data_IF_274895314908
#
_entry.id   IF_274895314908
#
_cell.length_a   1.000
_cell.length_b   1.000
_cell.length_c   1.000
_cell.angle_alpha   90.00
_cell.angle_beta   90.00
_cell.angle_gamma   90.00
#
_symmetry.space_group_name_H-M   'P 1'
#
loop_
_entity.id
_entity.type
_entity.pdbx_description
1 polymer ?
#
# COMPACT_ATOMS: atom_id res chain seq x y z
N UNK A 1 20.20 11.28 -1.98
CA UNK A 1 20.27 9.50 -1.98
C UNK A 1 20.14 8.88 -1.11
N UNK A 2 18.98 7.82 -1.28
CA UNK A 2 18.59 6.63 0.01
C UNK A 2 19.90 6.16 0.22
N UNK A 3 20.30 5.53 1.31
CA UNK A 3 21.23 4.32 1.53
C UNK A 3 20.28 2.79 2.16
N UNK A 4 20.70 1.82 2.13
CA UNK A 4 20.56 0.81 2.72
C UNK A 4 19.76 0.74 4.29
N UNK A 5 20.18 1.95 4.54
CA UNK A 5 20.17 1.50 5.81
C UNK A 5 18.67 2.84 6.52
N UNK A 6 18.71 3.26 5.18
CA UNK A 6 17.17 4.27 5.18
C UNK A 6 16.07 3.69 4.83
N UNK A 7 16.18 2.56 4.06
CA UNK A 7 14.96 1.49 2.97
C UNK A 7 15.10 0.13 3.62
N UNK A 8 15.89 0.04 4.58
CA UNK A 8 15.90 -1.71 4.79
C UNK A 8 15.84 -2.22 5.89
N UNK A 9 14.80 -2.79 6.72
CA UNK A 9 14.87 -2.97 7.64
C UNK A 9 14.12 -4.89 7.41
N UNK A 10 14.54 -5.97 7.96
CA UNK A 10 14.67 -7.28 8.00
C UNK A 10 13.50 -7.31 8.79
N UNK A 11 12.64 -7.92 8.88
CA UNK A 11 11.46 -8.80 9.64
C UNK A 11 11.74 -10.01 9.03
N UNK A 12 10.93 -10.85 10.00
CA UNK A 12 11.06 -12.45 10.52
C UNK A 12 9.44 -13.09 9.58
N UNK A 13 8.98 -13.74 8.90
CA UNK A 13 8.01 -14.08 8.60
C UNK A 13 7.28 -14.83 9.49
N UNK A 14 6.19 -14.98 9.93
CA UNK A 14 5.53 -16.34 10.58
C UNK A 14 5.30 -17.38 9.61
N UNK A 15 4.94 -18.37 9.60
CA UNK A 15 4.93 -19.14 8.98
C UNK A 15 5.22 -19.69 7.64
N UNK A 16 6.47 -19.03 7.45
CA UNK A 16 6.13 -19.18 6.25
C UNK A 16 8.04 -20.06 5.80
N UNK A 17 7.59 -21.36 5.42
CA UNK A 17 8.91 -22.13 5.04
C UNK A 17 9.45 -21.84 3.68
N UNK A 18 9.14 -21.18 3.00
CA UNK A 18 10.10 -20.67 1.43
C UNK A 18 10.68 -19.68 1.62
N UNK A 19 10.21 -18.48 2.35
CA UNK A 19 10.93 -17.09 2.64
C UNK A 19 10.77 -16.89 4.21
N UNK A 20 12.16 -16.88 4.91
CA UNK A 20 11.72 -16.76 6.05
C UNK A 20 11.90 -15.28 6.59
N UNK A 21 11.88 -14.55 5.72
CA UNK A 21 12.37 -13.10 6.31
C UNK A 21 11.33 -12.30 4.99
N UNK A 22 11.15 -10.60 5.38
CA UNK A 22 10.27 -9.91 4.92
C UNK A 22 11.30 -8.49 5.18
N UNK A 23 11.62 -8.11 3.79
CA UNK A 23 11.71 -6.42 3.59
C UNK A 23 11.08 -5.73 3.99
N UNK A 24 11.21 -4.54 5.31
CA UNK A 24 10.65 -3.09 5.63
C UNK A 24 11.06 -2.15 5.21
N UNK A 25 10.20 -1.49 4.42
CA UNK A 25 10.78 0.14 4.22
C UNK A 25 10.10 0.55 5.47
N UNK A 26 11.06 1.43 5.75
CA UNK A 26 10.53 2.57 7.35
C UNK A 26 10.12 3.37 6.68
N UNK A 27 10.03 3.95 5.46
CA UNK A 27 9.50 5.28 4.86
C UNK A 27 7.94 5.00 4.51
N UNK A 28 7.75 3.64 4.06
CA UNK A 28 6.97 3.34 3.29
C UNK A 28 5.42 3.70 3.53
N UNK A 29 5.72 3.69 5.15
CA UNK A 29 4.49 3.79 6.24
C UNK A 29 2.86 2.06 6.19
N UNK A 30 3.88 1.08 5.86
CA UNK A 30 2.87 0.03 5.44
C UNK A 30 2.75 -0.75 6.68
N UNK A 31 4.04 -1.06 7.57
CA UNK A 31 4.74 -1.75 8.65
C UNK A 31 4.91 -0.67 9.71
N UNK A 32 5.42 0.27 9.45
CA UNK A 32 6.14 1.02 10.58
C UNK A 32 5.45 2.68 10.31
N UNK A 33 4.51 3.39 11.43
CA UNK A 33 4.42 4.38 10.82
C UNK A 33 5.53 6.11 10.49
N UNK A 34 4.95 6.20 9.74
CA UNK A 34 6.13 6.91 9.06
C UNK A 34 5.56 8.85 8.45
N UNK A 35 6.41 9.52 9.25
CA UNK A 35 6.21 10.89 8.51
C UNK A 35 5.47 10.85 7.31
N UNK A 36 4.42 11.75 6.92
CA UNK A 36 3.72 11.53 5.70
C UNK A 36 4.53 12.42 4.38
N UNK A 37 4.83 13.60 4.71
CA UNK A 37 5.96 13.99 3.90
C UNK A 37 7.37 13.17 3.00
N UNK A 38 7.66 12.33 3.99
CA UNK A 38 8.97 11.16 4.20
C UNK A 38 8.65 10.30 3.70
N UNK A 39 7.24 9.74 3.46
CA UNK A 39 6.93 8.58 2.60
C UNK A 39 6.36 9.16 1.39
N UNK A 40 6.31 10.51 0.99
CA UNK A 40 5.86 10.63 -0.48
C UNK A 40 7.34 11.62 -1.39
N UNK A 41 8.05 11.86 -0.48
CA UNK A 41 9.66 12.29 -0.82
C UNK A 41 10.70 11.41 -1.25
N UNK A 42 10.29 9.57 -0.93
CA UNK A 42 10.48 8.43 -1.62
C UNK A 42 9.91 8.16 -2.97
N UNK A 43 8.47 8.11 -2.98
CA UNK A 43 7.41 8.03 -4.16
C UNK A 43 7.82 8.89 -4.91
N UNK A 44 8.24 10.26 -4.56
CA UNK A 44 8.58 11.07 -5.68
C UNK A 44 9.83 11.16 -6.34
N UNK A 45 11.16 10.21 -5.52
CA UNK A 45 12.40 9.86 -6.28
C UNK A 45 12.55 8.66 -6.81
N UNK A 46 11.45 7.95 -6.78
CA UNK A 46 10.72 7.04 -7.86
C UNK A 46 10.67 7.46 -9.23
N UNK A 47 9.28 8.57 -8.87
CA UNK A 47 8.80 9.14 -9.87
C UNK A 47 9.72 9.87 -10.72
N UNK A 48 10.74 10.64 -10.05
CA UNK A 48 11.93 11.51 -11.13
C UNK A 48 12.77 10.97 -11.62
N UNK A 49 13.11 9.27 -11.32
CA UNK A 49 13.99 8.20 -12.15
C UNK A 49 13.43 8.25 -13.04
N UNK A 50 12.14 7.89 -13.50
CA UNK A 50 11.46 7.23 -14.86
C UNK A 50 10.77 8.74 -15.47
N UNK A 51 10.33 9.75 -14.65
CA UNK A 51 9.77 10.76 -15.63
C UNK A 51 10.52 11.29 -16.83
N UNK A 52 11.61 11.75 -17.11
CA UNK A 52 12.69 11.85 -18.45
C UNK A 52 12.59 10.84 -19.22
N UNK A 53 12.06 9.60 -18.91
CA UNK A 53 12.41 8.71 -20.13
C UNK A 53 11.48 8.39 -20.98
N UNK A 54 10.01 8.88 -20.66
CA UNK A 54 8.36 8.25 -20.97
C UNK A 54 8.27 9.56 -21.42
N UNK A 55 8.30 10.89 -21.64
CA UNK A 55 7.53 12.04 -21.98
C UNK A 55 6.77 11.63 -23.14
N UNK A 56 7.39 11.27 -24.04
CA UNK A 56 6.32 11.39 -25.44
C UNK A 56 5.56 10.04 -25.34
N UNK A 57 5.33 9.19 -24.11
CA UNK A 57 4.86 7.69 -24.45
C UNK A 57 3.30 8.35 -23.44
N UNK A 58 2.12 7.33 -23.83
CA UNK A 58 0.68 7.46 -23.01
C UNK A 58 0.92 6.57 -22.19
N UNK A 59 1.01 6.40 -20.80
CA UNK A 59 1.47 5.57 -19.80
C UNK A 59 0.14 5.16 -19.17
N UNK A 60 -0.18 3.66 -18.89
CA UNK A 60 -0.45 3.35 -17.70
C UNK A 60 0.44 2.95 -16.31
N UNK A 61 0.30 3.66 -15.34
CA UNK A 61 1.03 2.90 -14.17
C UNK A 61 -0.09 1.58 -13.55
N UNK A 62 0.69 0.50 -13.16
CA UNK A 62 0.07 -0.72 -12.28
C UNK A 62 0.22 -0.85 -10.96
N UNK A 63 0.15 -0.24 -9.56
CA UNK A 63 0.79 -0.55 -8.57
C UNK A 63 0.36 -1.47 -7.71
N UNK A 64 0.94 -2.31 -7.44
CA UNK A 64 1.21 -3.70 -7.17
C UNK A 64 0.21 -3.63 -5.71
N UNK A 65 -1.07 -4.45 -5.01
CA UNK A 65 -1.73 -4.79 -4.09
C UNK A 65 -0.47 -5.76 -3.32
N UNK A 66 -0.39 -5.73 -2.02
CA UNK A 66 -1.00 -4.72 -1.24
C UNK A 66 -0.33 -3.03 -1.11
N UNK A 67 1.33 -3.28 -1.11
CA UNK A 67 2.07 -2.83 -0.43
C UNK A 67 2.54 -1.57 -1.74
N UNK A 68 2.65 -1.65 -2.73
CA UNK A 68 3.00 -0.71 -3.60
C UNK A 68 1.65 0.10 -4.17
N UNK A 69 0.32 0.01 -3.68
CA UNK A 69 -0.60 1.24 -4.45
C UNK A 69 -0.49 2.48 -3.95
N UNK A 70 -0.34 3.12 -2.68
CA UNK A 70 0.47 3.98 -2.55
C UNK A 70 1.63 4.89 -3.43
N UNK A 71 2.52 3.87 -3.32
CA UNK A 71 3.92 3.92 -4.49
C UNK A 71 3.00 4.56 -5.86
N UNK A 72 2.14 3.74 -5.62
CA UNK A 72 1.83 4.12 -7.74
C UNK A 72 1.20 5.16 -7.67
N UNK A 73 0.00 5.16 -6.96
CA UNK A 73 -0.75 6.39 -7.01
C UNK A 73 -0.14 7.64 -6.79
N UNK A 74 1.07 7.98 -6.26
CA UNK A 74 1.99 9.06 -6.36
C UNK A 74 2.77 9.16 -7.54
N UNK A 75 3.38 8.36 -7.62
CA UNK A 75 4.13 8.08 -9.05
C UNK A 75 3.33 8.18 -10.01
N UNK A 76 1.79 7.95 -10.27
CA UNK A 76 1.17 8.25 -11.45
C UNK A 76 0.93 9.30 -11.93
N UNK A 77 0.65 10.54 -10.06
CA UNK A 77 0.15 11.74 -9.78
C UNK A 77 1.42 12.78 -10.07
N UNK A 78 2.74 12.01 -10.30
CA UNK A 78 4.04 13.08 -10.43
C UNK A 78 3.67 12.86 -12.25
N UNK A 79 3.87 11.83 -12.33
CA UNK A 79 4.02 11.93 -13.90
C UNK A 79 2.41 12.03 -14.88
N UNK A 80 1.79 12.23 -14.51
CA UNK A 80 -0.12 12.88 -15.01
C UNK A 80 -0.23 11.71 -15.94
N UNK A 81 -0.32 10.19 -15.31
CA UNK A 81 -0.19 9.47 -16.33
C UNK A 81 -1.95 8.98 -15.53
N UNK A 82 -2.39 8.05 -16.55
CA UNK A 82 -3.13 6.64 -15.67
C UNK A 82 -2.88 6.10 -14.83
N UNK A 83 -3.68 5.30 -13.91
CA UNK A 83 -3.44 4.73 -12.88
C UNK A 83 -4.48 3.61 -12.52
N UNK A 84 -4.30 2.36 -12.05
CA UNK A 84 -5.00 1.48 -11.68
C UNK A 84 -4.42 0.78 -11.11
N UNK A 85 -4.30 -0.11 -9.98
CA UNK A 85 -3.99 -0.86 -8.82
C UNK A 85 -4.79 -2.47 -9.01
N UNK A 86 -3.49 -3.19 -8.83
CA UNK A 86 -4.02 -4.32 -8.17
C UNK A 86 -5.06 -4.74 -7.36
N UNK A 87 -5.93 -5.98 -7.14
CA UNK A 87 -7.01 -5.97 -5.69
C UNK A 87 -6.90 -7.74 -5.40
N UNK A 88 -7.23 -7.83 -4.28
CA UNK A 88 -7.28 -9.19 -3.70
C UNK A 88 -8.81 -9.14 -3.48
N UNK A 89 -9.40 -7.76 -3.32
CA UNK A 89 -10.97 -6.97 -3.07
C UNK A 89 -11.76 -7.65 -4.79
N UNK A 90 -13.03 -7.78 -4.13
CA UNK A 90 -13.78 -8.29 -5.10
C UNK A 90 -15.31 -7.27 -5.64
N UNK A 91 -14.47 -6.64 -6.54
CA UNK A 91 -15.28 -5.52 -6.99
C UNK A 91 -16.73 -6.13 -7.83
N UNK A 92 -17.67 -5.87 -7.46
CA UNK A 92 -18.76 -6.70 -8.16
C UNK A 92 -19.18 -5.99 -9.57
N UNK A 93 -19.28 -6.66 -10.82
CA UNK A 93 -19.70 -6.91 -12.38
C UNK A 93 -18.57 -6.30 -13.01
N UNK A 94 -17.18 -6.82 -12.83
CA UNK A 94 -16.42 -6.59 -13.49
C UNK A 94 -15.91 -7.63 -14.16
N UNK A 95 -15.24 -7.90 -15.20
CA UNK A 95 -13.95 -8.72 -15.07
C UNK A 95 -12.67 -8.88 -14.78
N UNK A 96 -11.81 -9.67 -14.76
CA UNK A 96 -10.90 -9.69 -14.53
C UNK A 96 -9.99 -10.56 -14.77
N UNK A 97 -8.35 -9.96 -15.02
CA UNK A 97 -7.10 -10.84 -15.52
C UNK A 97 -6.69 -11.65 -14.19
N UNK A 98 -6.49 -12.54 -13.85
CA UNK A 98 -6.07 -13.39 -13.17
C UNK A 98 -4.15 -13.97 -13.29
N UNK A 99 -3.61 -13.38 -12.27
CA UNK A 99 -1.78 -13.47 -13.06
C UNK A 99 -0.50 -14.13 -11.74
N UNK A 100 -1.56 -14.72 -10.69
CA UNK A 100 -0.79 -15.34 -9.56
C UNK A 100 -0.10 -17.06 -9.76
N UNK A 101 1.45 -16.99 -9.95
CA UNK A 101 1.61 -18.70 -9.83
C UNK A 101 0.86 -19.60 -9.24
N UNK A 102 0.37 -20.47 -10.19
CA UNK A 102 -0.43 -21.73 -10.64
C UNK A 102 -0.53 -22.55 -9.69
N UNK A 103 0.49 -22.67 -8.02
CA UNK A 103 0.95 -23.37 -7.19
C UNK A 103 0.99 -22.43 -6.02
N UNK A 104 1.00 -21.16 -5.83
CA UNK A 104 0.99 -20.63 -4.92
C UNK A 104 -0.72 -20.62 -4.15
N UNK A 105 -0.53 -20.93 -2.35
CA UNK A 105 -1.94 -21.04 -1.86
C UNK A 105 -2.38 -19.35 -1.69
N UNK A 106 -1.31 -18.66 -2.16
CA UNK A 106 -1.57 -17.02 -1.81
C UNK A 106 -3.02 -16.44 -2.35
N UNK A 107 -3.62 -16.07 -1.99
CA UNK A 107 -4.72 -15.09 -2.44
C UNK A 107 -4.53 -14.26 -3.74
N UNK A 108 -5.32 -14.50 -4.67
CA UNK A 108 -4.59 -14.30 -6.18
C UNK A 108 -4.88 -12.73 -6.16
N UNK A 109 -3.83 -12.59 -7.03
CA UNK A 109 -3.76 -11.21 -7.48
C UNK A 109 -4.37 -10.81 -8.44
N UNK A 110 -5.37 -9.63 -8.76
CA UNK A 110 -5.96 -9.76 -9.92
C UNK A 110 -6.23 -8.14 -10.13
N UNK A 111 -6.56 -7.84 -11.23
CA UNK A 111 -6.36 -6.57 -12.22
C UNK A 111 -8.14 -6.72 -13.02
N UNK A 112 -8.75 -5.12 -12.94
CA UNK A 112 -10.01 -5.19 -13.80
C UNK A 112 -9.52 -5.02 -15.24
N UNK A 113 -10.13 -6.02 -16.02
CA UNK A 113 -10.04 -6.89 -17.43
C UNK A 113 -10.72 -5.29 -18.20
N UNK A 114 -11.97 -4.99 -17.61
CA UNK A 114 -12.61 -4.01 -18.21
C UNK A 114 -12.38 -3.00 -18.72
N UNK A 115 -10.98 -2.30 -17.30
CA UNK A 115 -11.04 -0.79 -17.73
C UNK A 115 -9.82 -0.92 -18.63
N UNK A 116 -9.16 -2.23 -18.97
CA UNK A 116 -7.91 -2.07 -19.74
C UNK A 116 -8.29 -1.74 -21.06
N UNK A 117 -9.48 -3.20 -21.55
CA UNK A 117 -10.31 -2.71 -22.32
C UNK A 117 -10.62 -1.22 -22.96
N UNK A 118 -11.02 -0.90 -22.36
CA UNK A 118 -11.51 0.19 -22.47
C UNK A 118 -10.37 1.75 -22.96
N UNK A 119 -9.08 0.90 -22.69
CA UNK A 119 -8.23 2.57 -23.21
C UNK A 119 -6.99 1.83 -23.72
N UNK A 120 -6.52 0.07 -23.95
CA UNK A 120 -5.31 -0.16 -24.12
C UNK A 120 -5.20 0.50 -25.59
N UNK A 121 -5.99 0.76 -26.62
CA UNK A 121 -5.52 1.12 -27.72
C UNK A 121 -4.95 2.99 -27.35
N UNK A 122 -5.05 3.93 -26.50
CA UNK A 122 -4.46 4.75 -26.03
C UNK A 122 -3.04 4.35 -25.52
N UNK A 123 -3.00 3.35 -25.08
CA UNK A 123 -1.46 3.19 -24.04
C UNK A 123 -0.18 3.27 -24.93
N UNK A 124 0.55 3.27 -25.08
CA UNK A 124 2.30 3.42 -25.54
C UNK A 124 2.66 2.45 -24.71
N UNK A 125 2.74 2.21 -23.07
CA UNK A 125 3.62 1.30 -21.92
C UNK A 125 2.84 1.39 -20.95
N UNK A 126 2.82 0.36 -20.40
CA UNK A 126 2.48 0.05 -18.87
C UNK A 126 3.96 -0.03 -18.36
N UNK A 127 3.92 0.77 -17.25
CA UNK A 127 5.18 0.67 -15.82
C UNK A 127 4.37 0.15 -14.45
N UNK A 128 4.78 -1.10 -13.91
CA UNK A 128 4.44 -1.62 -12.71
C UNK A 128 5.48 -1.40 -11.68
N UNK A 129 4.46 -0.88 -10.85
CA UNK A 129 5.23 -0.25 -9.85
C UNK A 129 4.66 -1.31 -8.67
N UNK A 130 5.95 -1.73 -7.99
CA UNK A 130 6.46 -2.61 -6.78
C UNK A 130 7.30 -1.69 -5.61
N UNK A 131 6.94 -1.54 -4.66
CA UNK A 131 7.89 -2.15 -3.45
C UNK A 131 9.12 -2.81 -3.21
N UNK A 132 8.87 -3.71 -3.61
CA UNK A 132 10.05 -5.06 -4.14
C UNK A 132 10.09 -5.93 -5.04
N UNK A 133 11.25 -5.71 -5.78
CA UNK A 133 11.05 -6.96 -6.52
C UNK A 133 12.68 -7.74 -7.00
N UNK A 134 11.88 -8.79 -6.82
CA UNK A 134 12.90 -10.14 -6.15
C UNK A 134 13.38 -10.92 -7.10
N UNK A 135 12.43 -11.81 -7.65
CA UNK A 135 12.15 -12.52 -9.05
C UNK A 135 11.80 -12.04 -10.31
N UNK A 136 10.53 -11.13 -10.07
CA UNK A 136 10.05 -10.76 -10.90
C UNK A 136 8.84 -11.68 -11.65
N UNK A 137 8.47 -12.86 -11.31
CA UNK A 137 7.62 -13.74 -11.88
C UNK A 137 6.19 -13.02 -12.30
N UNK A 138 5.89 -12.72 -11.14
CA UNK A 138 4.88 -12.19 -11.11
C UNK A 138 4.57 -10.53 -12.02
N UNK A 139 5.47 -10.45 -12.32
CA UNK A 139 5.07 -9.22 -13.66
C UNK A 139 5.19 -9.46 -14.71
N UNK A 140 6.57 -10.81 -15.22
CA UNK A 140 6.41 -12.15 -16.29
C UNK A 140 4.98 -12.10 -16.67
N UNK A 141 4.48 -12.85 -15.54
CA UNK A 141 3.22 -14.00 -16.08
C UNK A 141 2.32 -12.68 -16.50
N UNK A 142 1.90 -11.40 -15.54
CA UNK A 142 0.49 -10.60 -15.98
C UNK A 142 1.54 -9.63 -17.84
N UNK A 143 2.50 -10.12 -18.10
CA UNK A 143 3.19 -9.24 -19.23
C UNK A 143 2.74 -10.31 -20.09
N UNK A 144 3.51 -11.31 -20.28
CA UNK A 144 2.47 -12.63 -20.84
C UNK A 144 0.98 -12.48 -21.34
N UNK A 145 0.26 -12.62 -20.08
CA UNK A 145 -1.43 -12.43 -20.25
C UNK A 145 -2.06 -10.89 -21.28
N UNK A 146 -1.07 -10.29 -21.41
CA UNK A 146 -0.94 -9.13 -21.78
C UNK A 146 -0.68 -8.96 -23.21
N UNK A 147 0.11 -9.62 -23.76
CA UNK A 147 0.78 -9.64 -25.06
C UNK A 147 -0.44 -10.67 -25.72
N UNK A 148 -0.44 -11.61 -25.18
CA UNK A 148 -1.60 -12.80 -25.14
C UNK A 148 -2.77 -11.88 -25.72
N UNK A 149 -3.53 -11.35 -24.88
CA UNK A 149 -4.84 -10.12 -25.71
C UNK A 149 -4.60 -9.55 -26.66
N UNK A 150 -3.26 -8.32 -26.22
CA UNK A 150 -3.59 -7.40 -26.92
C UNK A 150 -2.06 -7.24 -27.95
N UNK A 151 -1.76 -8.28 -28.08
CA UNK A 151 -0.69 -8.03 -28.91
C UNK A 151 0.41 -7.37 -28.38
N UNK A 152 1.54 -7.76 -29.55
CA UNK A 152 3.02 -7.15 -29.16
C UNK A 152 3.06 -5.65 -29.30
N UNK A 153 2.20 -4.77 -29.23
CA UNK A 153 2.33 -3.64 -29.36
C UNK A 153 2.85 -2.43 -28.54
N UNK A 154 2.29 -3.20 -26.84
CA UNK A 154 2.64 -2.38 -25.46
C UNK A 154 4.03 -2.13 -25.41
N UNK A 155 4.56 -1.54 -24.30
CA UNK A 155 5.88 -1.47 -23.94
C UNK A 155 5.85 -2.06 -22.72
N UNK A 156 6.53 -2.02 -21.81
CA UNK A 156 6.89 -2.93 -20.58
C UNK A 156 7.52 -2.12 -19.64
N UNK A 157 7.67 -1.64 -19.10
CA UNK A 157 8.69 -1.39 -17.47
C UNK A 157 8.52 -1.19 -16.26
N UNK A 158 9.13 -2.34 -15.58
CA UNK A 158 9.38 -2.18 -14.03
C UNK A 158 9.69 -0.76 -12.97
N UNK A 159 9.15 -0.36 -12.23
CA UNK A 159 9.61 0.62 -11.30
C UNK A 159 9.64 0.28 -9.78
N UNK A 160 10.79 -0.01 -8.85
CA UNK A 160 10.44 -0.15 -8.09
C UNK A 160 11.24 0.58 -6.50
N UNK A 161 10.78 0.36 -5.15
CA UNK A 161 11.69 1.30 -3.89
C UNK A 161 12.99 0.55 -3.69
N UNK A 162 13.01 -1.22 -4.14
CA UNK A 162 13.94 -1.95 -3.57
C UNK A 162 14.45 -2.95 -4.80
N UNK A 163 15.40 -3.19 -5.36
CA UNK A 163 15.26 -4.32 -6.35
C UNK A 163 16.44 -5.23 -6.00
N UNK A 164 15.85 -6.72 -5.73
CA UNK A 164 16.90 -7.72 -5.36
C UNK A 164 17.29 -9.17 -6.14
N UNK A 165 16.78 -8.87 -8.01
CA UNK A 165 16.81 -9.51 -8.32
C UNK A 165 18.09 -9.91 -8.99
N UNK A 166 18.59 -11.32 -8.94
CA UNK A 166 19.69 -11.20 -9.74
C UNK A 166 20.27 -11.30 -11.20
N UNK A 167 21.58 -10.76 -11.53
CA UNK A 167 21.91 -10.76 -13.00
C UNK A 167 21.00 -11.57 -13.76
N UNK A 168 20.79 -13.35 -13.54
CA UNK A 168 20.22 -14.05 -14.75
C UNK A 168 18.54 -13.19 -14.84
N UNK A 169 17.97 -12.89 -13.68
CA UNK A 169 16.37 -12.22 -13.50
C UNK A 169 16.18 -11.19 -14.59
N UNK A 170 17.23 -10.15 -13.81
CA UNK A 170 17.90 -8.86 -15.18
C UNK A 170 17.82 -8.99 -16.44
N UNK A 171 18.64 -10.22 -16.67
CA UNK A 171 19.16 -10.44 -18.00
C UNK A 171 17.79 -10.94 -18.99
N UNK A 172 16.80 -11.96 -18.49
CA UNK A 172 15.60 -12.65 -18.96
C UNK A 172 14.82 -11.04 -19.30
N UNK A 173 14.61 -10.39 -18.52
CA UNK A 173 14.07 -8.76 -18.52
C UNK A 173 14.43 -8.06 -19.76
N UNK A 174 15.95 -7.76 -19.86
CA UNK A 174 16.56 -7.15 -20.52
C UNK A 174 16.25 -8.03 -22.21
N UNK A 175 16.24 -8.98 -22.43
CA UNK A 175 15.81 -9.92 -23.28
C UNK A 175 14.86 -9.97 -24.29
N UNK A 176 13.48 -9.50 -22.86
CA UNK A 176 12.25 -8.80 -23.45
C UNK A 176 12.19 -7.68 -23.58
N UNK A 177 13.01 -7.05 -23.48
CA UNK A 177 12.80 -5.39 -23.92
C UNK A 177 12.10 -4.23 -22.42
N UNK A 178 12.07 -5.06 -20.85
CA UNK A 178 11.42 -4.98 -20.40
C UNK A 178 12.45 -3.70 -19.33
N UNK A 179 12.51 -2.91 -19.23
CA UNK A 179 13.65 -1.74 -19.04
C UNK A 179 12.82 -1.94 -17.39
N UNK A 180 14.13 -1.85 -16.14
CA UNK A 180 13.52 -1.70 -15.21
C UNK A 180 14.39 -0.15 -14.09
N UNK A 181 13.76 -0.30 -13.40
CA UNK A 181 13.92 1.11 -12.99
C UNK A 181 13.82 1.14 -11.08
N UNK A 182 14.59 1.29 -10.08
CA UNK A 182 14.62 1.54 -8.58
C UNK A 182 15.46 2.54 -8.02
N UNK A 183 15.24 2.86 -6.88
CA UNK A 183 15.71 3.57 -5.86
C UNK A 183 17.15 2.96 -5.06
N UNK A 184 17.17 1.67 -5.11
CA UNK A 184 18.14 0.52 -4.38
C UNK A 184 17.93 -0.23 -4.77
N UNK A 185 19.54 -1.54 -5.06
CA UNK A 185 19.33 -2.34 -5.29
C UNK A 185 20.24 -2.87 -3.85
N UNK A 186 19.22 -3.71 -3.74
CA UNK A 186 19.26 -5.25 -2.47
C UNK A 186 20.32 -6.44 -3.09
N UNK A 187 20.98 -7.21 -2.17
CA UNK A 187 21.15 -8.30 -1.65
C UNK A 187 20.39 -9.12 -0.74
N UNK A 188 20.21 -10.37 -0.96
CA UNK A 188 18.93 -10.92 -0.20
C UNK A 188 20.04 -12.25 0.37
N UNK A 189 21.08 -11.93 0.45
CA UNK A 189 22.32 -13.44 0.25
C UNK A 189 22.09 -13.65 1.83
N UNK A 190 21.88 -12.58 2.59
CA UNK A 190 22.28 -12.87 4.20
C UNK A 190 21.04 -12.60 5.38
N UNK A 191 19.82 -12.13 4.34
CA UNK A 191 18.44 -12.15 4.69
C UNK A 191 17.66 -13.01 5.76
N UNK A 192 17.38 -13.77 5.17
CA UNK A 192 17.01 -15.28 6.31
C UNK A 192 17.87 -15.29 7.48
N UNK A 193 19.32 -15.27 7.36
CA UNK A 193 20.21 -15.72 8.59
C UNK A 193 19.82 -14.00 9.76
N UNK A 194 19.76 -13.11 9.43
CA UNK A 194 19.46 -12.52 10.07
C UNK A 194 18.43 -11.96 10.62
N UNK A 195 17.22 -12.64 10.22
CA UNK A 195 15.53 -12.77 10.34
C UNK A 195 15.87 -13.90 11.36
N UNK A 196 16.56 -14.76 11.17
CA UNK A 196 16.63 -15.88 12.45
C UNK A 196 17.25 -15.76 13.08
N UNK A 197 18.37 -14.67 13.39
CA UNK A 197 19.11 -14.34 14.81
C UNK A 197 18.48 -13.53 15.75
N UNK A 198 17.03 -12.87 15.45
CA UNK A 198 15.98 -12.51 16.22
C UNK A 198 15.01 -13.68 17.14
N UNK A 199 14.64 -13.18 18.51
CA UNK A 199 14.37 -14.26 19.24
C UNK A 199 12.45 -13.45 18.59
N UNK A 200 11.42 -14.26 18.83
CA UNK A 200 9.62 -14.11 18.44
C UNK A 200 9.12 -13.47 20.24
N UNK A 201 10.13 -12.40 20.73
CA UNK A 201 9.37 -12.41 22.03
C UNK A 201 9.04 -10.77 22.21
N UNK A 202 8.64 -10.16 20.95
CA UNK A 202 7.90 -8.99 21.35
C UNK A 202 6.58 -9.42 21.83
N UNK A 203 5.91 -8.22 21.76
CA UNK A 203 4.21 -8.00 22.55
C UNK A 203 3.42 -8.33 21.00
N UNK A 204 2.60 -9.64 21.24
CA UNK A 204 1.12 -9.94 20.47
C UNK A 204 0.15 -9.83 21.37
N UNK A 205 -0.97 -8.99 20.42
CA UNK A 205 -2.16 -8.24 20.71
C UNK A 205 -3.13 -8.94 20.36
N UNK A 206 -4.00 -10.39 20.86
CA UNK A 206 -4.56 -10.98 20.14
C UNK A 206 -5.74 -10.01 19.70
N UNK A 207 -6.94 -10.23 18.86
CA UNK A 207 -7.87 -9.79 18.18
C UNK A 207 -8.99 -9.75 19.16
N UNK A 208 -9.56 -8.21 19.40
CA UNK A 208 -10.82 -8.67 20.03
C UNK A 208 -11.88 -8.12 19.84
N UNK A 209 -12.64 -8.73 19.53
CA UNK A 209 -13.71 -7.91 18.61
C UNK A 209 -14.57 -7.58 18.91
N UNK A 210 -14.92 -7.26 20.48
CA UNK A 210 -16.09 -7.05 21.49
C UNK A 210 -16.47 -5.29 21.11
N UNK A 211 -17.85 -5.05 21.09
CA UNK A 211 -18.44 -3.92 20.61
C UNK A 211 -17.68 -2.25 21.26
N UNK A 212 -17.49 -1.52 20.53
CA UNK A 212 -17.44 -0.30 20.73
C UNK A 212 -18.17 0.87 20.56
N UNK A 213 -18.75 1.02 21.70
CA UNK A 213 -20.21 2.35 21.31
C UNK A 213 -20.06 3.91 21.31
N UNK A 214 -18.61 4.42 21.46
CA UNK A 214 -18.53 5.76 21.39
C UNK A 214 -16.61 6.17 20.44
N UNK A 215 -16.88 5.95 19.15
CA UNK A 215 -16.60 6.05 18.32
C UNK A 215 -17.38 7.05 17.14
N UNK A 216 -16.58 8.52 16.77
CA UNK A 216 -16.93 8.99 15.87
C UNK A 216 -16.72 8.85 14.53
N UNK A 217 -17.85 8.33 13.79
CA UNK A 217 -18.13 7.43 12.73
C UNK A 217 -18.58 8.47 11.55
N UNK A 218 -17.88 8.94 10.67
CA UNK A 218 -18.05 10.27 9.86
C UNK A 218 -18.18 8.91 8.27
N UNK A 219 -19.35 9.39 7.46
CA UNK A 219 -19.06 9.17 5.80
C UNK A 219 -19.18 10.29 4.73
N UNK A 220 -18.19 10.07 4.35
CA UNK A 220 -17.89 11.56 3.50
C UNK A 220 -18.17 10.52 1.65
N UNK A 221 -18.83 11.98 0.82
CA UNK A 221 -19.13 11.22 -0.75
C UNK A 221 -17.99 11.35 -1.71
N UNK A 222 -17.76 10.85 -2.81
CA UNK A 222 -17.00 11.68 -3.83
C UNK A 222 -16.32 10.53 -4.03
N UNK A 223 -15.95 9.02 -3.39
CA UNK A 223 -14.91 8.20 -3.34
C UNK A 223 -14.21 7.69 -5.56
N UNK A 224 -13.51 8.09 -5.21
CA UNK A 224 -12.83 7.29 -6.74
C UNK A 224 -11.90 6.18 -6.22
N UNK A 225 -12.15 5.25 -6.48
CA UNK A 225 -11.68 3.70 -6.39
C UNK A 225 -11.02 3.26 -7.53
N UNK A 226 -9.06 3.45 -6.93
CA UNK A 226 -8.14 3.56 -7.82
C UNK A 226 -7.75 1.59 -8.30
N UNK A 227 -8.57 0.93 -7.25
CA UNK A 227 -8.76 -0.62 -8.28
C UNK A 227 -9.30 -0.73 -9.33
N UNK A 228 -10.06 0.53 -9.60
CA UNK A 228 -10.47 0.63 -11.18
C UNK A 228 -9.51 1.96 -11.96
N UNK A 229 -10.07 2.04 -13.48
CA UNK A 229 -8.67 3.29 -14.22
C UNK A 229 -9.28 4.43 -13.21
N UNK A 230 -8.57 5.37 -12.78
CA UNK A 230 -8.28 6.68 -13.03
C UNK A 230 -7.29 7.29 -13.82
N UNK A 231 -7.73 8.43 -14.13
CA UNK A 231 -7.10 9.29 -14.01
C UNK A 231 -6.28 10.38 -12.93
N UNK A 232 -4.36 10.36 -12.96
CA UNK A 232 -3.90 11.03 -11.73
C UNK A 232 -4.63 12.08 -11.36
N UNK A 233 -4.92 13.22 -12.19
CA UNK A 233 -5.25 14.17 -11.73
C UNK A 233 -6.65 14.74 -11.27
N UNK A 234 -7.59 13.63 -11.67
CA UNK A 234 -8.93 13.59 -10.94
C UNK A 234 -9.03 12.76 -9.97
N UNK A 235 -8.12 11.38 -9.90
CA UNK A 235 -7.78 11.22 -8.17
C UNK A 235 -6.95 11.81 -7.55
N UNK A 236 -6.75 12.72 -7.22
CA UNK A 236 -5.92 13.78 -6.51
C UNK A 236 -6.64 14.84 -6.50
N UNK A 237 -7.75 15.40 -7.00
CA UNK A 237 -8.29 16.24 -6.75
C UNK A 237 -9.75 15.71 -6.36
N UNK A 238 -10.04 14.41 -6.14
CA UNK A 238 -10.86 13.76 -5.38
C UNK A 238 -10.48 13.17 -3.92
N UNK A 239 -8.79 13.23 -3.72
CA UNK A 239 -8.45 13.17 -2.34
C UNK A 239 -7.85 14.28 -2.04
N UNK A 240 -7.96 15.63 -2.31
CA UNK A 240 -8.41 16.71 -2.31
C UNK A 240 -10.30 17.27 -1.66
N UNK A 241 -10.63 16.77 -2.23
CA UNK A 241 -12.28 17.17 -1.94
C UNK A 241 -12.50 15.81 -0.58
N UNK A 242 -11.90 14.98 -0.37
CA UNK A 242 -12.03 14.51 0.69
C UNK A 242 -10.95 15.16 1.80
N UNK A 243 -9.48 15.76 1.53
CA UNK A 243 -9.33 16.19 2.43
C UNK A 243 -10.22 17.69 3.17
N UNK A 244 -10.80 18.03 2.22
CA UNK A 244 -11.15 19.75 2.57
C UNK A 244 -12.64 19.20 3.29
N UNK A 245 -13.23 17.90 3.31
CA UNK A 245 -14.56 17.36 4.01
C UNK A 245 -13.86 17.04 5.46
N UNK A 246 -13.01 16.34 5.77
CA UNK A 246 -12.20 16.17 6.61
C UNK A 246 -11.77 16.92 7.45
N UNK A 247 -11.26 18.63 6.91
CA UNK A 247 -10.87 19.60 7.39
C UNK A 247 -11.85 20.05 8.59
N UNK A 248 -12.80 20.01 7.66
CA UNK A 248 -14.25 20.53 8.15
C UNK A 248 -14.56 20.02 10.02
N UNK A 249 -13.95 19.12 9.74
CA UNK A 249 -14.73 18.52 11.19
C UNK A 249 -13.25 18.16 11.81
N UNK A 250 -12.08 18.39 11.56
CA UNK A 250 -10.82 17.87 12.49
C UNK A 250 -10.34 19.31 12.81
N UNK A 251 -9.92 19.00 14.44
CA UNK A 251 -9.76 20.11 15.15
C UNK A 251 -8.05 20.08 14.73
N UNK A 252 -7.31 20.86 13.43
CA UNK A 252 -5.53 20.33 13.46
C UNK A 252 -5.18 21.32 14.13
N UNK A 253 -4.16 21.10 15.12
CA UNK A 253 -3.79 22.30 16.34
C UNK A 253 -2.04 21.96 15.63
N UNK A 254 -1.04 22.96 15.69
CA UNK A 254 -0.24 23.09 15.45
C UNK A 254 0.69 22.63 16.94
N UNK A 255 1.44 21.11 15.99
CA UNK A 255 2.18 20.51 17.11
C UNK A 255 1.64 19.62 17.51
N UNK A 256 -0.03 19.12 17.24
CA UNK A 256 -0.83 18.06 17.66
C UNK A 256 -0.17 16.79 17.50
N UNK A 257 0.11 15.78 17.76
CA UNK A 257 0.60 14.47 17.39
C UNK A 257 -0.81 13.87 16.71
N UNK A 258 -1.16 13.34 15.67
CA UNK A 258 -2.02 12.83 14.61
C UNK A 258 -1.18 11.43 14.12
N UNK A 259 -2.28 10.47 14.42
CA UNK A 259 -1.92 9.23 13.30
C UNK A 259 -3.28 8.93 12.69
N UNK A 260 -2.77 8.92 11.60
CA UNK A 260 -3.61 8.46 10.14
C UNK A 260 -3.47 7.08 9.78
N UNK A 261 -4.37 6.36 9.56
CA UNK A 261 -4.60 5.02 9.19
C UNK A 261 -4.96 4.56 8.02
N UNK A 262 -4.47 4.08 6.96
CA UNK A 262 -4.95 3.80 5.96
C UNK A 262 -5.51 1.84 6.35
N UNK A 263 -6.25 1.39 5.11
CA UNK A 263 -6.50 0.13 5.20
C UNK A 263 -6.21 -0.53 4.44
N UNK A 264 -5.33 -1.56 4.50
CA UNK A 264 -4.80 -2.75 3.85
C UNK A 264 -4.78 -2.27 2.27
N UNK A 265 -5.25 -2.03 1.37
CA UNK A 265 -4.92 -1.86 0.08
C UNK A 265 -5.51 -0.38 -0.67
N UNK A 266 -5.96 -0.12 0.84
CA UNK A 266 -6.77 1.75 0.66
C UNK A 266 -5.59 2.39 1.69
N UNK A 267 -4.68 2.30 0.95
CA UNK A 267 -3.39 3.54 1.69
C UNK A 267 -3.08 4.79 0.89
N UNK A 268 -3.32 5.33 -0.28
CA UNK A 268 -2.93 6.49 -0.49
C UNK A 268 -3.48 7.89 -0.22
N UNK A 269 -5.35 7.33 -0.29
CA UNK A 269 -6.02 8.65 0.27
C UNK A 269 -5.67 9.02 1.88
N UNK A 270 -5.30 8.10 2.51
CA UNK A 270 -4.84 8.40 3.84
C UNK A 270 -3.68 8.71 3.96
N UNK A 271 -2.82 8.76 3.65
CA UNK A 271 -1.21 9.20 3.16
C UNK A 271 -1.67 10.27 2.60
N UNK A 272 -2.36 10.85 1.91
CA UNK A 272 -2.62 11.81 0.91
C UNK A 272 -3.11 13.17 2.45
N UNK A 273 -4.15 12.55 3.01
CA UNK A 273 -4.52 13.43 3.93
C UNK A 273 -3.61 13.69 5.14
N UNK A 274 -2.97 12.38 5.89
CA UNK A 274 -2.27 12.82 6.80
C UNK A 274 -0.92 14.26 6.02
N UNK A 275 -0.59 14.06 4.61
CA UNK A 275 0.47 15.00 4.45
C UNK A 275 -0.11 16.41 4.73
N UNK A 276 -1.43 16.56 4.21
CA UNK A 276 -1.94 17.82 4.09
C UNK A 276 -2.23 18.32 5.97
N UNK A 277 -2.31 17.29 7.15
CA UNK A 277 -2.47 18.24 8.19
C UNK A 277 -0.89 18.21 8.71
N UNK A 278 0.21 17.58 7.80
CA UNK A 278 1.20 17.45 8.33
C UNK A 278 1.76 19.07 7.91
N UNK A 279 1.02 19.62 6.52
CA UNK A 279 1.73 20.44 5.95
C UNK A 279 0.66 22.24 6.80
N UNK A 280 -0.24 21.62 7.99
CA UNK A 280 -0.91 22.77 8.79
C UNK A 280 -0.28 22.68 10.30
N UNK A 281 1.00 22.14 10.48
CA UNK A 281 2.01 22.17 11.25
C UNK A 281 1.67 21.24 12.19
N UNK A 282 0.66 19.78 12.44
CA UNK A 282 0.49 19.26 12.78
C UNK A 282 1.98 18.07 12.58
N UNK A 283 1.93 17.32 14.22
CA UNK A 283 2.90 15.75 13.98
C UNK A 283 2.67 14.66 13.80
N UNK A 284 2.34 14.43 12.22
CA UNK A 284 1.45 13.55 11.97
C UNK A 284 2.59 12.07 11.51
N UNK A 285 1.74 10.86 11.94
CA UNK A 285 2.37 9.83 11.32
C UNK A 285 0.86 8.89 10.85
N UNK A 286 1.51 8.30 9.40
CA UNK A 286 0.92 7.52 8.58
C UNK A 286 1.39 6.33 8.83
N UNK A 287 -0.02 5.20 8.67
CA UNK A 287 0.36 3.66 9.06
C UNK A 287 -1.09 3.06 8.04
N UNK A 288 -0.40 2.27 8.00
CA UNK A 288 -1.77 1.24 7.51
C UNK A 288 -1.61 -0.13 8.40
N UNK A 289 -2.77 -0.88 8.08
CA UNK A 289 -3.12 -2.39 8.09
C UNK A 289 -3.00 -3.23 7.36
N UNK A 290 -2.50 -4.38 7.34
CA UNK A 290 -1.44 -5.08 6.67
C UNK A 290 -1.86 -6.51 6.66
N UNK A 291 -1.95 -7.72 5.94
CA UNK A 291 -1.96 -9.06 5.60
C UNK A 291 -0.69 -9.57 6.21
N UNK A 292 0.31 -8.76 6.18
CA UNK A 292 1.21 -9.62 6.35
C UNK A 292 2.11 -9.88 7.82
N UNK A 293 1.84 -11.48 8.24
CA UNK A 293 2.19 -11.87 9.60
C UNK A 293 3.90 -11.66 9.76
N UNK A 294 3.93 -10.89 10.13
CA UNK A 294 5.62 -10.73 10.69
C UNK A 294 6.00 -10.72 12.40
N UNK A 295 6.62 -11.47 12.94
CA UNK A 295 6.93 -11.73 14.05
C UNK A 295 7.52 -10.11 14.74
N UNK A 296 7.36 -10.25 16.05
CA UNK A 296 7.72 -8.90 16.64
C UNK A 296 8.80 -9.13 17.79
N UNK A 297 9.70 -8.84 17.60
CA UNK A 297 11.22 -9.10 18.87
C UNK A 297 10.97 -7.57 19.51
N UNK A 298 11.69 -7.74 21.20
CA UNK A 298 12.03 -6.99 21.86
C UNK A 298 13.52 -6.72 21.71
N UNK A 299 14.18 -7.59 20.93
CA UNK A 299 15.75 -7.61 20.66
C UNK A 299 16.27 -6.32 19.81
N UNK A 300 16.95 -5.84 20.55
CA UNK A 300 17.70 -4.29 19.47
C UNK A 300 17.96 -4.77 18.68
N UNK A 301 17.66 -3.54 17.58
CA UNK A 301 17.68 -3.83 16.11
C UNK A 301 16.65 -4.31 15.52
N UNK A 302 15.69 -5.13 16.20
CA UNK A 302 14.82 -5.27 15.12
C UNK A 302 13.59 -4.10 14.99
N UNK A 303 12.96 -4.47 13.51
CA UNK A 303 11.78 -3.42 13.20
C UNK A 303 10.58 -2.95 14.66
N UNK A 304 10.09 -4.33 14.65
CA UNK A 304 8.58 -4.41 14.72
C UNK A 304 8.55 -4.75 16.46
N UNK A 305 8.12 -4.19 17.52
CA UNK A 305 8.40 -4.66 18.55
C UNK A 305 6.92 -5.23 19.62
N UNK A 306 5.58 -5.18 18.63
CA UNK A 306 4.61 -5.32 19.05
C UNK A 306 3.70 -5.29 17.87
N UNK A 307 2.64 -6.67 17.95
CA UNK A 307 2.39 -6.70 16.93
C UNK A 307 0.14 -6.75 17.25
N UNK A 308 -0.44 -6.25 16.68
CA UNK A 308 -1.87 -6.17 16.66
C UNK A 308 -2.63 -7.31 15.80
N UNK A 309 -2.96 -8.23 16.21
CA UNK A 309 -4.07 -9.24 15.60
C UNK A 309 -5.34 -8.42 15.19
N UNK A 310 -6.24 -8.54 14.10
CA UNK A 310 -7.51 -7.69 13.59
C UNK A 310 -7.77 -8.47 12.79
N UNK A 311 -9.51 -8.53 12.71
CA UNK A 311 -10.32 -8.96 11.71
C UNK A 311 -9.81 -7.88 10.49
N UNK A 312 -10.20 -8.11 9.10
CA UNK A 312 -10.36 -7.50 7.57
C UNK A 312 -11.61 -6.50 8.34
N UNK A 313 -11.54 -5.16 7.79
CA UNK A 313 -12.68 -4.27 7.23
C UNK A 313 -13.73 -4.72 5.81
N UNK A 314 -12.38 -5.88 5.15
CA UNK A 314 -13.34 -6.10 3.94
C UNK A 314 -13.89 -7.54 3.47
N UNK A 315 -13.21 -8.19 4.77
CA UNK A 315 -13.62 -9.81 4.47
C UNK A 315 -13.44 -10.59 5.90
N UNK A 316 -15.25 -11.07 6.38
CA UNK A 316 -14.97 -11.12 7.69
C UNK A 316 -14.20 -12.36 8.11
N UNK A 317 -13.71 -13.44 7.17
CA UNK A 317 -12.37 -14.38 7.32
C UNK A 317 -10.97 -14.31 7.77
N UNK A 318 -10.80 -12.85 6.67
CA UNK A 318 -9.40 -12.52 7.09
C UNK A 318 -9.07 -11.88 8.24
N UNK A 319 -7.69 -12.29 8.17
CA UNK A 319 -6.93 -11.58 9.39
C UNK A 319 -6.06 -10.80 8.86
N UNK A 320 -5.91 -9.43 9.72
CA UNK A 320 -4.79 -8.13 8.95
C UNK A 320 -4.26 -8.11 10.49
N UNK A 321 -3.25 -7.47 10.29
CA UNK A 321 -2.14 -6.67 11.32
C UNK A 321 -2.19 -5.39 11.44
N UNK A 322 -1.68 -5.03 12.51
CA UNK A 322 -1.29 -3.14 12.74
C UNK A 322 -0.14 -3.44 14.06
N UNK A 323 1.17 -2.86 13.48
CA UNK A 323 2.19 -2.51 14.09
C UNK A 323 2.55 -1.29 15.12
N UNK A 324 3.19 -1.64 16.56
CA UNK A 324 4.10 -0.47 16.87
C UNK A 324 2.74 0.53 17.45
N UNK A 325 1.72 0.72 17.10
CA UNK A 325 0.75 2.01 17.71
C UNK A 325 1.40 2.61 19.02
N UNK A 326 1.76 3.98 18.86
CA UNK A 326 1.86 4.88 19.25
C UNK A 326 0.69 5.49 20.24
N UNK A 327 1.29 6.35 20.96
CA UNK A 327 -0.18 7.63 22.30
C UNK A 327 0.43 8.47 20.83
N UNK A 328 -1.18 9.13 20.16
CA UNK A 328 -1.37 9.89 19.56
C UNK A 328 -2.63 11.13 20.41
N UNK A 329 -2.17 12.46 19.68
CA UNK A 329 -3.70 12.85 20.65
C UNK A 329 -5.04 13.10 20.21
N UNK A 330 -4.87 12.75 18.42
CA UNK A 330 -5.93 12.32 17.39
C UNK A 330 -5.23 10.77 16.91
N UNK A 331 -6.53 9.94 16.80
CA UNK A 331 -6.36 8.93 15.06
C UNK A 331 -7.54 9.27 14.68
N UNK A 332 -7.10 9.20 12.86
CA UNK A 332 -7.81 8.79 12.20
C UNK A 332 -7.62 7.71 11.21
N UNK A 333 -8.93 7.25 11.23
CA UNK A 333 -8.66 5.96 10.36
C UNK A 333 -9.70 6.07 9.19
N UNK A 334 -8.77 5.71 8.10
CA UNK A 334 -9.53 6.13 7.07
C UNK A 334 -9.70 5.11 5.87
N UNK A 335 -10.95 4.77 5.46
CA UNK A 335 -11.22 3.63 4.76
C UNK A 335 -12.36 3.86 3.91
N UNK A 336 -12.38 2.83 2.62
CA UNK A 336 -13.38 2.81 1.79
C UNK A 336 -13.92 1.45 2.11
N UNK A 337 -13.69 0.86 3.07
CA UNK A 337 -14.76 -0.47 3.49
C UNK A 337 -16.21 -0.40 3.92
N UNK A 338 -17.32 -0.66 2.89
CA UNK A 338 -17.97 -0.69 3.52
C UNK A 338 -18.97 -0.67 4.97
N UNK A 339 -19.70 -0.62 5.59
CA UNK A 339 -19.86 -0.29 7.35
C UNK A 339 -20.22 -1.91 7.71
N UNK A 340 -20.35 -2.94 6.82
CA UNK A 340 -21.19 -4.54 7.39
C UNK A 340 -20.07 -5.63 8.14
N UNK A 341 -18.56 -4.77 8.31
CA UNK A 341 -17.72 -5.90 8.79
C UNK A 341 -17.78 -4.96 10.25
N UNK A 342 -18.64 -5.74 11.31
CA UNK A 342 -18.57 -5.17 12.47
C UNK A 342 -17.07 -5.57 13.29
N UNK A 343 -17.16 -7.06 13.09
CA UNK A 343 -15.86 -7.86 13.17
C UNK A 343 -14.39 -6.94 12.95
N UNK A 344 -14.25 -6.59 12.11
CA UNK A 344 -13.29 -5.75 12.05
C UNK A 344 -13.17 -4.24 12.08
N UNK A 345 -14.28 -4.02 12.07
CA UNK A 345 -14.29 -2.05 12.75
C UNK A 345 -14.14 -2.15 14.46
N UNK A 346 -14.47 -3.07 15.34
CA UNK A 346 -14.10 -3.49 16.66
C UNK A 346 -12.91 -3.82 16.65
N UNK A 347 -12.68 -4.59 16.15
CA UNK A 347 -10.82 -5.02 16.51
C UNK A 347 -9.47 -3.83 16.29
N UNK A 348 -10.14 -3.01 15.01
CA UNK A 348 -9.56 -2.20 14.99
C UNK A 348 -9.66 -1.34 15.58
N UNK A 349 -10.68 -0.75 16.45
CA UNK A 349 -10.97 0.18 17.26
C UNK A 349 -10.69 -0.02 18.72
N UNK A 350 -10.54 -1.40 19.02
CA UNK A 350 -10.02 -1.74 20.54
C UNK A 350 -8.19 -1.73 20.51
N UNK A 351 -7.58 -2.29 19.52
CA UNK A 351 -6.49 -2.38 19.39
C UNK A 351 -5.85 -0.74 19.49
N UNK A 352 -6.44 0.47 18.63
CA UNK A 352 -6.00 1.62 18.59
C UNK A 352 -6.69 2.60 20.27
N UNK A 353 -8.03 2.22 20.95
CA UNK A 353 -8.29 2.15 21.97
C UNK A 353 -7.31 1.91 23.32
N UNK A 354 -6.30 1.11 23.05
CA UNK A 354 -5.57 0.79 24.24
C UNK A 354 -4.25 1.89 24.32
N UNK A 355 -4.17 3.46 23.46
CA UNK A 355 -3.30 3.58 23.97
C UNK A 355 -3.76 5.24 23.80
N UNK A 356 -5.06 5.40 22.62
CA UNK A 356 -5.58 6.19 22.02
C UNK A 356 -7.28 6.66 22.46
N UNK A 357 -7.48 7.43 23.03
CA UNK A 357 -8.68 7.84 23.18
C UNK A 357 -9.42 8.84 22.67
N UNK A 358 -9.37 9.52 21.58
CA UNK A 358 -9.69 10.32 20.62
C UNK A 358 -9.51 9.76 18.61
N UNK A 359 -10.66 8.87 18.58
CA UNK A 359 -10.34 8.12 17.23
C UNK A 359 -11.61 8.72 16.31
N UNK A 360 -11.27 8.81 15.23
CA UNK A 360 -12.12 9.29 14.35
C UNK A 360 -11.90 8.07 13.02
N UNK A 361 -13.34 7.60 13.21
CA UNK A 361 -13.28 6.38 11.87
C UNK A 361 -14.29 6.95 10.42
N UNK A 362 -13.71 7.34 9.63
CA UNK A 362 -13.87 8.18 8.31
C UNK A 362 -13.96 7.15 7.10
N UNK A 363 -15.20 7.05 6.65
CA UNK A 363 -15.72 6.45 5.36
C UNK A 363 -15.57 7.25 4.83
N UNK A 364 -14.75 6.62 2.83
CA UNK A 364 -14.62 7.41 1.90
C UNK A 364 -15.98 6.83 1.01
N UNK A 365 -16.74 7.01 0.73
CA UNK A 365 -17.93 6.29 0.11
C UNK A 365 -18.50 6.61 -1.38
N UNK A 366 -18.64 6.58 -2.22
CA UNK A 366 -19.14 6.80 -3.88
C UNK A 366 -20.32 7.59 -3.53
N UNK A 367 -21.48 7.49 -3.21
CA UNK A 367 -22.68 8.43 -2.63
C UNK A 367 -22.98 8.45 -1.46
N UNK A 368 -23.74 9.67 -0.51
CA UNK A 368 -24.05 9.82 0.15
C UNK A 368 -25.26 9.07 1.02
N UNK A 369 -25.41 7.69 0.16
CA UNK A 369 -26.77 6.89 0.67
C UNK A 369 -26.77 5.72 1.36
N UNK A 370 -25.89 5.65 1.64
CA UNK A 370 -24.91 4.66 2.28
C UNK A 370 -24.15 4.54 4.15
N UNK A 371 -25.40 5.53 4.51
CA UNK A 371 -25.84 5.69 6.21
C UNK A 371 -26.92 5.04 6.64
#
# INVERSE_FOLDING_TARGET
MYRKEDLVAIGKRVNNQKRSYLVIDPLQGKHIPVEPGKALGLFDALAAIIADRYQDERLLLIGFAETATAIGAETAIRMGAKYIQTTREQIPGVEYLFFTEAHSHASEQKLVKDDLDGIIDEIDRIIYIEDEVTTGNTILNIVNILEDLYGGRLRFSVASLLNGMTEEHRKEYAERGIEIHYLLKTDHGNYSRIAENYRDNGVCVPCDISSVDSVREVCFSGRMDARRLVDAAEYQEACESLWRQIESIADCEEGERILVIGTEEFMFPALFVAARMEEKGCCVRCHSTTRSPIAVSSDQGYPLGTRYELRSLYDPDRITYLYDIGSYDSVYVITDARGSEEAGRNSLLRALGKKNSNIHLIRWCQDEKFI
#
